data_IF_193354033736
#
_entry.id   IF_193354033736
#
_cell.length_a   1.000
_cell.length_b   1.000
_cell.length_c   1.000
_cell.angle_alpha   90.00
_cell.angle_beta   90.00
_cell.angle_gamma   90.00
#
_symmetry.space_group_name_H-M   'P 1'
#
loop_
_entity.id
_entity.type
_entity.pdbx_description
1 polymer ?
#
# COMPACT_ATOMS: atom_id res chain seq x y z
N UNK A 1 9.11 21.66 -2.03
CA UNK A 1 9.11 20.27 -2.70
C UNK A 1 9.44 18.59 -2.04
N UNK A 2 9.59 18.37 -0.95
CA UNK A 2 10.71 17.63 -0.47
C UNK A 2 11.02 15.71 -1.16
N UNK A 3 11.48 15.83 -2.55
CA UNK A 3 11.37 14.88 -3.07
C UNK A 3 12.22 13.64 -1.88
N UNK A 4 11.33 13.17 -1.10
CA UNK A 4 13.06 12.09 -0.35
C UNK A 4 13.11 10.82 -1.48
N UNK A 5 14.28 10.78 -1.61
CA UNK A 5 14.91 10.26 -2.08
C UNK A 5 14.96 8.94 -1.72
N UNK A 6 14.21 7.17 -2.08
CA UNK A 6 14.04 6.61 -1.17
C UNK A 6 15.15 5.76 -1.91
N UNK A 7 16.22 5.50 -0.81
CA UNK A 7 17.31 4.31 -1.64
C UNK A 7 16.75 3.29 -1.22
N UNK A 8 16.35 2.78 -2.43
CA UNK A 8 15.45 0.98 -2.85
C UNK A 8 16.53 0.40 -3.73
N UNK A 9 17.10 -0.50 -3.04
CA UNK A 9 18.22 -1.10 -3.73
C UNK A 9 17.20 -1.97 -4.71
N UNK A 10 17.30 -1.82 -5.74
CA UNK A 10 16.55 -2.25 -6.99
C UNK A 10 16.79 -3.75 -7.28
N UNK A 11 17.98 -4.52 -7.03
CA UNK A 11 18.21 -5.63 -7.28
C UNK A 11 17.27 -6.86 -6.68
N UNK A 12 16.13 -6.86 -6.45
CA UNK A 12 15.12 -7.66 -5.95
C UNK A 12 13.82 -7.49 -6.50
N UNK A 13 13.64 -6.07 -7.20
CA UNK A 13 12.55 -5.70 -7.72
C UNK A 13 12.51 -5.70 -9.07
N UNK A 14 11.81 -6.93 -9.23
CA UNK A 14 11.68 -7.05 -11.07
C UNK A 14 10.09 -6.57 -11.47
N UNK A 15 8.94 -5.98 -10.58
CA UNK A 15 7.55 -5.71 -10.53
C UNK A 15 7.23 -4.67 -9.90
N UNK A 16 6.14 -3.99 -9.93
CA UNK A 16 5.69 -2.70 -9.55
C UNK A 16 4.80 -3.05 -7.89
N UNK A 17 4.29 -4.58 -8.22
CA UNK A 17 4.03 -5.25 -6.80
C UNK A 17 4.83 -5.54 -5.63
N UNK A 18 6.04 -5.92 -6.51
CA UNK A 18 7.54 -6.26 -5.55
C UNK A 18 7.79 -5.10 -5.17
N UNK A 19 7.71 -4.23 -5.80
CA UNK A 19 8.38 -2.78 -5.35
C UNK A 19 7.48 -2.54 -3.99
N UNK A 20 5.75 -2.06 -4.35
CA UNK A 20 4.94 -2.12 -3.70
C UNK A 20 5.36 -2.55 -2.26
N UNK A 21 5.14 -3.78 -2.24
CA UNK A 21 5.37 -4.70 -0.75
C UNK A 21 7.08 -4.21 0.00
N UNK A 22 7.79 -4.05 -1.12
CA UNK A 22 9.38 -3.56 -0.65
C UNK A 22 9.24 -2.06 0.38
N UNK A 23 8.10 -1.14 0.09
CA UNK A 23 7.92 0.34 0.43
C UNK A 23 7.16 -0.19 1.50
N UNK A 24 5.98 -0.93 1.61
CA UNK A 24 5.35 -1.42 2.58
C UNK A 24 6.52 -2.48 3.94
N UNK A 25 6.91 -2.98 3.44
CA UNK A 25 8.25 -3.63 4.88
C UNK A 25 9.06 -2.44 5.22
N UNK A 26 9.97 -1.74 4.51
CA UNK A 26 10.45 -0.24 4.55
C UNK A 26 10.15 0.43 5.43
N UNK A 27 8.58 0.88 4.79
CA UNK A 27 8.75 1.91 5.37
C UNK A 27 7.18 2.61 6.03
N UNK A 28 6.68 0.91 6.25
CA UNK A 28 4.99 1.18 6.79
C UNK A 28 3.70 1.22 5.59
N UNK A 29 4.38 1.94 4.19
CA UNK A 29 3.38 2.36 3.37
C UNK A 29 2.07 1.50 2.98
N UNK A 30 0.87 1.30 3.48
CA UNK A 30 0.17 0.15 2.52
C UNK A 30 0.05 0.30 1.02
N UNK A 31 -0.06 -0.98 1.12
CA UNK A 31 -0.15 -1.17 -0.93
C UNK A 31 -1.38 -0.53 -1.23
N UNK A 32 -2.66 -0.15 -1.05
CA UNK A 32 -3.60 0.40 -1.64
C UNK A 32 -4.07 2.11 -1.42
N UNK A 33 -2.63 2.29 -1.31
CA UNK A 33 -2.60 4.12 -1.21
C UNK A 33 -1.17 4.15 -1.86
N UNK A 34 -0.07 3.38 -2.72
CA UNK A 34 0.62 3.13 -3.08
C UNK A 34 0.07 3.49 -4.83
N UNK A 35 0.42 4.70 -4.99
CA UNK A 35 0.02 4.88 -6.71
C UNK A 35 1.41 4.87 -7.36
N UNK A 36 1.89 4.30 -8.70
CA UNK A 36 3.32 4.33 -8.99
C UNK A 36 3.06 4.95 -9.94
N UNK A 37 3.44 6.16 -10.99
CA UNK A 37 3.47 6.48 -12.17
C UNK A 37 5.20 6.58 -13.27
N UNK A 38 4.85 6.36 -14.10
CA UNK A 38 6.33 6.47 -14.95
C UNK A 38 5.60 7.63 -16.20
N UNK A 39 6.70 8.59 -16.38
CA UNK A 39 5.94 9.54 -17.70
C UNK A 39 4.77 10.24 -17.34
N UNK A 40 3.56 10.19 -16.22
CA UNK A 40 2.45 10.51 -15.71
C UNK A 40 1.59 9.52 -16.17
N UNK A 41 1.71 8.30 -16.27
CA UNK A 41 1.10 7.09 -16.68
C UNK A 41 1.19 6.28 -15.44
N UNK A 42 -0.15 5.86 -14.78
CA UNK A 42 -0.35 5.25 -13.71
C UNK A 42 0.29 3.18 -14.39
N UNK A 43 1.21 3.07 -13.14
CA UNK A 43 1.55 1.73 -13.68
C UNK A 43 0.68 0.58 -12.41
N UNK A 44 0.54 -0.54 -13.05
CA UNK A 44 -0.84 -1.59 -12.72
C UNK A 44 0.41 -2.86 -11.90
N UNK A 45 0.20 -3.64 -10.60
CA UNK A 45 1.00 -4.45 -10.22
C UNK A 45 1.84 -5.47 -11.00
N UNK A 46 1.19 -5.62 -12.62
CA UNK A 46 2.04 -6.87 -13.19
C UNK A 46 2.99 -6.41 -14.35
N UNK A 47 3.47 -4.71 -13.91
CA UNK A 47 4.23 -3.93 -14.94
C UNK A 47 5.69 -4.35 -14.27
N UNK A 48 6.12 -4.88 -14.97
CA UNK A 48 7.82 -5.22 -15.29
C UNK A 48 8.53 -3.76 -14.82
N UNK A 49 9.45 -3.81 -14.24
CA UNK A 49 10.74 -2.81 -14.07
C UNK A 49 12.14 -3.65 -14.31
N UNK A 50 12.04 -2.95 -15.40
CA UNK A 50 13.63 -3.54 -15.79
C UNK A 50 14.92 -3.29 -15.98
N UNK A 51 14.72 -1.58 -15.87
CA UNK A 51 15.22 -0.64 -15.97
C UNK A 51 15.64 0.22 -14.72
N UNK A 52 16.64 1.22 -14.43
CA UNK A 52 16.43 2.22 -13.20
C UNK A 52 15.17 3.66 -14.10
N UNK A 53 13.89 3.04 -14.02
CA UNK A 53 13.24 4.08 -14.92
C UNK A 53 12.61 4.85 -13.78
N UNK A 54 12.23 6.55 -14.15
CA UNK A 54 12.27 7.58 -13.09
C UNK A 54 10.52 7.29 -13.13
N UNK A 55 10.47 6.66 -12.03
CA UNK A 55 9.40 6.47 -10.80
C UNK A 55 8.37 7.39 -9.99
N UNK A 56 7.61 8.24 -10.25
CA UNK A 56 7.21 8.95 -8.88
C UNK A 56 6.24 8.31 -8.07
N UNK A 57 6.62 8.24 -6.65
CA UNK A 57 5.43 7.52 -5.87
C UNK A 57 4.36 8.83 -5.54
N UNK A 58 3.03 8.30 -5.51
CA UNK A 58 2.21 9.34 -4.99
C UNK A 58 1.61 8.59 -4.19
N UNK A 59 1.06 8.70 -2.44
CA UNK A 59 0.14 8.09 -2.20
C UNK A 59 -1.03 8.82 -2.00
N UNK A 60 -2.01 7.89 -2.30
CA UNK A 60 -3.33 8.35 -2.54
C UNK A 60 -4.35 8.09 -0.92
N UNK A 61 -5.01 8.59 -1.05
CA UNK A 61 -6.19 8.69 0.11
C UNK A 61 -7.26 7.78 -0.67
N UNK A 62 -7.94 6.28 0.26
CA UNK A 62 -8.91 5.64 0.33
C UNK A 62 -10.30 6.24 -0.33
N UNK A 63 -10.40 6.15 -1.52
CA UNK A 63 -11.18 7.61 -2.14
C UNK A 63 -12.42 6.84 -2.93
N UNK A 64 -11.98 5.39 -3.48
CA UNK A 64 -12.85 5.03 -4.79
C UNK A 64 -13.23 3.35 -3.85
N UNK A 65 -14.15 2.99 -4.41
CA UNK A 65 -14.47 1.84 -3.47
C UNK A 65 -13.69 0.62 -3.86
N UNK A 66 -12.91 0.31 -4.76
CA UNK A 66 -11.93 -0.53 -4.98
C UNK A 66 -11.04 -0.44 -4.27
N UNK A 67 -10.69 0.54 -3.43
CA UNK A 67 -9.56 1.08 -2.62
C UNK A 67 -9.98 0.74 -1.16
N UNK A 68 -11.34 1.17 -1.01
CA UNK A 68 -11.82 0.51 0.34
C UNK A 68 -11.83 -0.77 0.65
N UNK A 69 -12.34 -1.88 -0.69
CA UNK A 69 -12.39 -2.77 -0.38
C UNK A 69 -10.74 -3.66 0.02
N UNK A 70 -9.85 -3.11 -0.55
CA UNK A 70 -8.12 -3.61 -0.56
C UNK A 70 -7.54 -3.59 0.63
N UNK A 71 -8.20 -1.69 1.20
CA UNK A 71 -7.96 -1.15 2.70
C UNK A 71 -8.54 -1.92 3.66
N UNK A 72 -9.43 -2.47 3.13
CA UNK A 72 -10.78 -3.38 4.53
C UNK A 72 -9.15 -4.55 4.94
N UNK A 73 -9.06 -5.50 3.79
CA UNK A 73 -8.11 -6.64 3.79
C UNK A 73 -6.70 -6.13 4.44
N UNK A 74 -6.31 -4.91 3.55
CA UNK A 74 -5.13 -5.07 4.10
C UNK A 74 -5.04 -4.43 5.62
N UNK A 75 -5.88 -3.34 6.02
CA UNK A 75 -6.22 -3.26 7.33
C UNK A 75 -6.63 -4.37 8.32
N UNK A 76 -7.01 -5.03 7.87
CA UNK A 76 -7.55 -6.20 9.01
C UNK A 76 -6.17 -7.40 9.19
N UNK A 77 -5.41 -8.07 8.01
CA UNK A 77 -4.18 -8.32 7.51
C UNK A 77 -3.08 -7.23 8.90
N UNK A 78 -2.74 -6.28 8.50
CA UNK A 78 -2.16 -5.30 9.68
C UNK A 78 -2.61 -5.88 10.91
N UNK A 79 -3.88 -5.43 11.83
CA UNK A 79 -4.60 -5.71 12.43
C UNK A 79 -4.05 -7.37 13.41
N UNK A 80 -4.16 -8.16 12.56
CA UNK A 80 -3.66 -9.89 12.85
C UNK A 80 -2.41 -9.66 13.14
N UNK A 81 -1.78 -8.96 12.37
CA UNK A 81 -0.10 -9.09 12.25
C UNK A 81 0.56 -8.22 13.73
N UNK A 82 -0.19 -7.40 14.30
CA UNK A 82 0.15 -6.65 15.39
C UNK A 82 0.99 -5.36 14.70
N UNK A 83 0.97 -5.22 13.42
CA UNK A 83 1.74 -4.08 12.49
C UNK A 83 0.60 -2.32 12.66
N UNK A 84 0.29 -2.07 13.98
CA UNK A 84 0.11 -0.74 14.06
C UNK A 84 0.13 0.32 13.22
N UNK A 85 1.70 0.14 12.85
CA UNK A 85 2.05 1.13 11.99
C UNK A 85 1.62 1.39 10.83
N UNK A 86 1.30 0.28 9.64
CA UNK A 86 0.73 0.11 8.88
C UNK A 86 -1.38 0.35 9.08
N UNK A 87 -1.65 -0.11 10.00
CA UNK A 87 -3.02 -0.13 10.52
C UNK A 87 -3.72 1.69 10.72
N UNK A 88 -2.40 2.36 11.65
CA UNK A 88 -2.45 3.61 11.64
C UNK A 88 -2.46 4.52 10.36
N UNK A 89 -1.27 4.16 9.62
CA UNK A 89 -1.64 5.00 7.99
C UNK A 89 -3.00 4.83 7.27
N UNK A 90 -3.42 3.23 7.21
CA UNK A 90 -4.48 3.08 6.85
C UNK A 90 -5.70 3.65 6.67
N UNK A 91 -6.01 3.95 8.78
CA UNK A 91 -6.56 4.93 8.84
C UNK A 91 -6.39 6.46 8.54
N UNK A 92 -5.30 6.62 8.88
CA UNK A 92 -4.58 8.13 8.28
C UNK A 92 -5.33 8.54 6.77
N UNK A 93 -5.40 7.45 5.89
CA UNK A 93 -5.94 7.40 4.57
C UNK A 93 -7.23 7.20 4.04
N UNK A 94 -7.97 7.04 5.48
CA UNK A 94 -9.62 7.29 5.44
C UNK A 94 -9.95 5.77 5.02
N UNK A 95 -9.00 4.45 5.51
CA UNK A 95 -9.49 3.53 5.25
C UNK A 95 -10.99 3.15 6.38
N UNK A 96 -11.36 2.65 6.27
CA UNK A 96 -13.25 2.19 7.07
C UNK A 96 -12.60 1.32 8.19
N UNK A 97 -12.58 1.77 9.48
CA UNK A 97 -12.36 0.59 10.16
C UNK A 97 -13.31 -0.31 10.58
N UNK A 98 -14.55 -0.62 10.43
CA UNK A 98 -15.87 -1.03 10.55
C UNK A 98 -15.39 -2.04 8.81
N UNK A 99 -15.29 -1.71 8.54
CA UNK A 99 -15.74 -2.77 6.88
C UNK A 99 -15.06 -4.10 7.64
N UNK A 100 -16.15 -4.74 7.09
CA UNK A 100 -16.26 -6.34 7.04
C UNK A 100 -15.31 -7.05 5.98
N UNK A 101 -14.17 -8.16 6.66
CA UNK A 101 -13.96 -9.36 5.28
C UNK A 101 -14.83 -9.79 5.24
N UNK A 102 -14.57 -10.49 4.20
CA UNK A 102 -15.55 -11.89 3.00
C UNK A 102 -16.03 -12.97 4.51
N UNK A 103 -15.60 -12.93 5.66
CA UNK A 103 -16.01 -13.59 6.51
C UNK A 103 -16.89 -13.06 7.71
N UNK A 104 -17.09 -11.58 7.55
CA UNK A 104 -18.06 -10.40 8.21
C UNK A 104 -17.41 -9.78 9.51
N UNK A 105 -16.07 -10.15 9.78
CA UNK A 105 -15.31 -9.72 10.55
C UNK A 105 -14.94 -8.41 10.20
N UNK A 106 -14.87 -7.47 11.54
CA UNK A 106 -13.78 -6.33 11.14
C UNK A 106 -12.66 -6.10 11.36
N UNK A 107 -11.72 -5.10 11.12
CA UNK A 107 -10.17 -5.61 11.86
C UNK A 107 -10.12 -5.29 13.13
N UNK A 108 -11.38 -4.64 14.13
CA UNK A 108 -11.18 -4.29 15.82
C UNK A 108 -11.42 -5.74 16.00
N UNK A 109 -12.02 -6.39 15.50
CA UNK A 109 -12.82 -7.42 15.73
C UNK A 109 -11.68 -8.90 15.78
N UNK A 110 -10.41 -8.71 15.20
CA UNK A 110 -9.59 -9.40 14.67
C UNK A 110 -8.18 -8.94 15.38
N UNK A 111 -8.03 -7.62 16.23
CA UNK A 111 -7.04 -6.83 16.67
C UNK A 111 -7.54 -8.01 18.23
N UNK A 112 -6.79 -8.51 18.56
CA UNK A 112 -6.59 -9.48 19.92
C UNK A 112 -5.84 -8.52 21.00
#
# INVERSE_FOLDING_TARGET
MSGQELPISMEEISDVLSLKASLRRRHGYPLCVQQFLHNGICLDNSTELNAPVGLQLVLLTVSSEVQRVEAAQELTGACVQGDLEIARRLLEAGANKNSRDHRGYSACMLAA
#
